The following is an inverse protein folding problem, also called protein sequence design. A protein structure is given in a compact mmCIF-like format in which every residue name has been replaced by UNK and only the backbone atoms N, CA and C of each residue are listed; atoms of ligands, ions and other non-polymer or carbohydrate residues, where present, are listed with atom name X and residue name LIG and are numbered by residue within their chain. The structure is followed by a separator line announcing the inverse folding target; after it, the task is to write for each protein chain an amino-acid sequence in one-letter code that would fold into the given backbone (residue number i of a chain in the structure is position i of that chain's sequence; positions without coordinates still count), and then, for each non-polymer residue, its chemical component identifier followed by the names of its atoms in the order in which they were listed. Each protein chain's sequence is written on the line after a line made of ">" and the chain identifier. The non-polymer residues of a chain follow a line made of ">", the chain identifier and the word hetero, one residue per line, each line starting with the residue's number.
data_IF_573491169979
#
_entry.id   IF_573491169979
#
_cell.length_a   1.000
_cell.length_b   1.000
_cell.length_c   1.000
_cell.angle_alpha   90.00
_cell.angle_beta   90.00
_cell.angle_gamma   90.00
#
_symmetry.space_group_name_H-M   'P 1'
#
loop_
_entity.id
_entity.type
_entity.pdbx_description
1 polymer ?
#
# COMPACT_ATOMS: atom_id res chain seq x y z
N UNK A 1 -25.28 7.29 38.26
CA UNK A 1 -24.59 5.77 37.56
C UNK A 1 -24.31 6.47 36.54
N UNK A 2 -23.19 6.93 36.19
CA UNK A 2 -23.09 7.38 34.26
C UNK A 2 -22.57 5.82 34.11
N UNK A 3 -23.61 6.01 32.84
CA UNK A 3 -23.46 4.78 32.14
C UNK A 3 -21.85 4.89 30.87
N UNK A 4 -20.76 4.51 31.06
CA UNK A 4 -19.74 4.31 30.61
C UNK A 4 -19.75 3.97 29.34
N UNK A 5 -20.42 4.85 28.21
CA UNK A 5 -20.63 4.61 26.89
C UNK A 5 -19.04 4.03 26.74
N UNK A 6 -18.96 2.45 26.49
CA UNK A 6 -18.01 1.63 26.01
C UNK A 6 -17.39 2.56 24.49
N UNK A 7 -16.61 3.52 24.54
CA UNK A 7 -16.19 4.55 23.31
C UNK A 7 -15.57 3.08 22.41
N UNK A 8 -16.08 2.28 21.34
CA UNK A 8 -15.48 1.44 20.49
C UNK A 8 -14.79 2.19 19.72
N UNK A 9 -12.88 2.04 19.82
CA UNK A 9 -12.10 2.55 18.93
C UNK A 9 -11.96 2.03 17.90
N UNK A 10 -11.89 0.82 17.71
CA UNK A 10 -12.04 0.03 16.52
C UNK A 10 -13.04 0.66 15.35
N UNK A 11 -13.10 0.85 14.32
CA UNK A 11 -14.03 1.49 13.12
C UNK A 11 -14.15 0.31 12.53
N UNK A 12 -13.14 -0.91 12.25
CA UNK A 12 -13.30 -1.90 11.51
C UNK A 12 -14.50 -2.78 11.42
N UNK A 13 -15.54 -2.95 10.37
CA UNK A 13 -16.89 -3.34 10.12
C UNK A 13 -16.26 -5.12 9.91
N UNK A 14 -15.25 -5.47 9.36
CA UNK A 14 -15.01 -6.96 8.76
C UNK A 14 -14.22 -7.54 9.96
N UNK A 15 -14.10 -8.81 9.80
CA UNK A 15 -12.90 -9.93 10.47
C UNK A 15 -11.43 -9.96 9.36
N UNK A 16 -10.79 -9.60 9.78
CA UNK A 16 -8.99 -9.24 9.11
C UNK A 16 -8.25 -10.92 8.69
N UNK A 17 -9.72 -11.86 8.55
CA UNK A 17 -8.98 -13.30 8.15
C UNK A 17 -9.06 -14.06 6.88
N UNK A 18 -8.08 -13.80 6.33
CA UNK A 18 -8.09 -14.16 4.78
C UNK A 18 -6.77 -15.27 4.60
N UNK A 19 -7.15 -16.00 3.76
CA UNK A 19 -6.50 -17.17 3.35
C UNK A 19 -4.75 -16.05 2.37
N UNK A 20 -3.58 -16.32 2.68
CA UNK A 20 -2.80 -15.81 1.92
C UNK A 20 -2.22 -17.07 0.58
N UNK A 21 -3.01 -16.92 -0.49
CA UNK A 21 -2.62 -17.45 -2.11
C UNK A 21 -0.97 -18.18 -1.85
N UNK A 22 -0.80 -18.71 -2.94
CA UNK A 22 0.70 -19.71 -3.09
C UNK A 22 0.91 -18.91 -4.48
N UNK A 23 2.13 -18.08 -4.74
CA UNK A 23 2.55 -17.46 -5.90
C UNK A 23 3.31 -18.33 -6.46
N UNK A 24 3.59 -18.23 -7.72
CA UNK A 24 4.51 -18.83 -8.69
C UNK A 24 4.79 -18.02 -9.66
N UNK A 25 6.31 -16.97 -9.72
CA UNK A 25 6.23 -16.13 -10.67
C UNK A 25 7.58 -17.00 -11.38
N UNK A 26 7.83 -17.56 -11.47
CA UNK A 26 8.82 -18.39 -12.48
C UNK A 26 8.61 -17.99 -13.87
N UNK A 27 7.50 -17.92 -14.43
CA UNK A 27 7.05 -17.45 -15.92
C UNK A 27 6.98 -15.98 -15.93
N UNK A 28 6.94 -15.01 -14.95
CA UNK A 28 6.69 -14.05 -15.06
C UNK A 28 7.57 -12.84 -15.54
N UNK A 29 7.58 -12.31 -16.66
CA UNK A 29 8.59 -11.36 -17.13
C UNK A 29 7.95 -9.87 -16.85
N UNK A 30 9.14 -9.24 -16.04
CA UNK A 30 9.14 -8.15 -15.04
C UNK A 30 8.83 -6.71 -16.18
N UNK A 31 9.66 -6.98 -17.44
CA UNK A 31 9.23 -5.91 -18.00
C UNK A 31 8.10 -5.64 -18.77
N UNK A 32 7.03 -6.53 -18.90
CA UNK A 32 6.19 -6.96 -19.86
C UNK A 32 4.94 -7.48 -19.20
N UNK A 33 4.87 -7.62 -17.70
CA UNK A 33 3.70 -8.52 -16.77
C UNK A 33 2.45 -8.09 -16.97
N UNK A 34 2.22 -6.48 -17.06
CA UNK A 34 1.33 -5.69 -17.11
C UNK A 34 0.87 -5.44 -18.66
N UNK A 35 0.07 -6.30 -19.89
CA UNK A 35 -0.22 -5.83 -20.73
C UNK A 35 0.84 -5.87 -21.54
N UNK A 36 1.59 -6.39 -21.53
CA UNK A 36 3.10 -6.53 -22.54
C UNK A 36 3.71 -4.98 -22.76
N UNK A 37 3.14 -4.24 -21.83
CA UNK A 37 3.42 -2.73 -21.72
C UNK A 37 4.75 -2.88 -20.25
N UNK A 38 5.87 -1.99 -20.65
CA UNK A 38 6.96 -1.92 -20.14
C UNK A 38 6.74 -0.70 -18.90
N UNK A 39 6.07 0.00 -19.35
CA UNK A 39 5.43 1.72 -18.72
C UNK A 39 5.08 0.86 -17.62
N UNK A 40 3.77 0.34 -17.64
CA UNK A 40 3.04 0.28 -17.16
C UNK A 40 3.47 -1.11 -15.77
N UNK A 41 4.25 -2.00 -16.17
CA UNK A 41 5.02 -3.18 -15.52
C UNK A 41 5.45 -2.39 -14.55
N UNK A 42 6.32 -1.77 -14.78
CA UNK A 42 7.22 -0.62 -14.12
C UNK A 42 6.97 -0.08 -13.26
N UNK A 43 5.45 0.72 -13.22
CA UNK A 43 4.81 1.54 -12.50
C UNK A 43 4.40 0.63 -10.79
N UNK A 44 4.20 -0.79 -11.68
CA UNK A 44 3.49 -1.60 -10.31
C UNK A 44 4.71 -2.25 -10.07
N UNK A 45 5.86 -3.01 -10.91
CA UNK A 45 6.89 -3.26 -9.61
C UNK A 45 8.02 -2.00 -9.59
N UNK A 46 7.84 -0.96 -9.37
CA UNK A 46 8.31 0.27 -8.28
C UNK A 46 7.36 -0.02 -7.21
N UNK A 47 5.79 -0.35 -7.26
CA UNK A 47 5.26 -0.41 -5.69
C UNK A 47 5.49 -1.73 -5.31
N UNK A 48 5.61 -2.39 -5.67
CA UNK A 48 6.18 -3.85 -5.11
C UNK A 48 7.53 -3.74 -4.60
N UNK A 49 8.92 -2.71 -5.54
CA UNK A 49 9.99 -2.91 -4.42
C UNK A 49 9.77 -1.94 -3.34
N UNK A 50 8.78 -1.21 -3.40
CA UNK A 50 8.73 -0.30 -2.40
C UNK A 50 7.81 -0.91 -1.00
N UNK A 51 7.32 -1.56 -1.23
CA UNK A 51 5.87 -2.53 -0.25
C UNK A 51 6.66 -2.66 1.23
N UNK A 52 7.89 -3.64 0.67
CA UNK A 52 8.17 -4.78 1.55
C UNK A 52 9.05 -3.94 2.94
N UNK A 53 9.24 -2.43 2.44
CA UNK A 53 10.56 -2.08 3.39
C UNK A 53 9.24 -1.19 4.56
N UNK A 54 8.21 -0.64 4.03
CA UNK A 54 6.93 0.15 4.15
C UNK A 54 6.31 -0.40 5.34
N UNK A 55 5.51 -1.86 4.84
CA UNK A 55 4.70 -2.83 5.19
C UNK A 55 6.21 -3.78 6.73
N UNK A 56 7.27 -4.08 6.77
CA UNK A 56 8.04 -4.36 7.81
C UNK A 56 8.24 -2.92 9.32
N UNK A 57 8.56 -1.78 8.54
CA UNK A 57 8.38 -1.01 9.18
C UNK A 57 7.29 -0.62 9.55
N UNK A 58 5.70 -0.57 9.54
CA UNK A 58 4.80 -0.47 9.91
C UNK A 58 4.75 -1.30 11.08
N UNK A 59 4.87 -3.17 10.30
CA UNK A 59 4.76 -3.68 11.81
C UNK A 59 6.10 -3.37 13.42
N UNK A 60 6.99 -3.13 13.03
CA UNK A 60 7.43 -2.77 14.18
C UNK A 60 7.70 -1.80 14.82
N UNK A 61 6.54 -0.49 13.92
CA UNK A 61 5.97 0.39 14.76
C UNK A 61 4.49 0.74 15.31
N UNK A 62 3.50 -0.54 15.10
CA UNK A 62 2.72 -1.30 15.63
C UNK A 62 2.86 -1.72 16.63
N UNK A 63 3.25 -3.20 16.39
CA UNK A 63 3.45 -4.19 17.75
C UNK A 63 4.01 -4.05 18.69
N UNK A 64 4.98 -3.10 18.72
CA UNK A 64 5.16 -2.94 20.39
C UNK A 64 3.96 -1.99 21.37
N UNK A 65 2.58 -1.76 20.19
CA UNK A 65 1.75 -0.34 20.96
C UNK A 65 0.69 -1.19 21.56
N UNK A 66 0.54 -2.41 21.21
CA UNK A 66 -0.27 -3.69 21.44
C UNK A 66 -0.64 -3.18 22.79
N UNK A 67 0.46 -3.71 23.58
CA UNK A 67 0.54 -3.54 25.37
C UNK A 67 -0.36 -2.51 25.82
N UNK A 68 -0.47 -1.09 24.94
CA UNK A 68 -0.65 0.02 25.41
C UNK A 68 -2.10 0.72 24.80
N UNK A 69 -2.97 -0.51 24.30
CA UNK A 69 -4.26 -0.90 23.91
C UNK A 69 -5.29 -1.16 24.48
N UNK A 70 -5.92 -0.74 25.36
CA UNK A 70 -7.00 -1.46 26.44
C UNK A 70 -7.94 -2.02 25.86
N UNK A 71 -8.33 -1.22 24.58
CA UNK A 71 -9.89 -2.03 23.79
C UNK A 71 -9.39 -3.41 23.55
N UNK A 72 -9.81 -4.39 23.33
CA UNK A 72 -9.47 -5.84 23.26
C UNK A 72 -9.89 -6.20 21.55
N UNK A 73 -10.62 -5.76 20.74
CA UNK A 73 -10.83 -5.71 19.75
C UNK A 73 -10.07 -4.88 18.80
N UNK A 74 -9.48 -3.36 19.32
CA UNK A 74 -8.48 -3.07 18.25
C UNK A 74 -7.36 -3.68 18.50
N UNK A 75 -7.07 -4.30 20.01
CA UNK A 75 -5.47 -4.93 20.10
C UNK A 75 -5.14 -6.32 19.30
N UNK A 76 -6.41 -6.93 19.41
CA UNK A 76 -6.63 -8.12 18.05
C UNK A 76 -6.54 -7.80 16.60
N UNK A 77 -7.22 -6.48 16.33
CA UNK A 77 -6.83 -5.78 14.77
C UNK A 77 -5.47 -5.70 14.70
N UNK A 78 -4.73 -4.94 15.25
CA UNK A 78 -3.62 -4.66 15.30
C UNK A 78 -2.57 -5.74 15.22
N UNK A 79 -2.82 -7.16 15.59
CA UNK A 79 -1.88 -8.26 15.34
C UNK A 79 -2.25 -8.99 14.21
N UNK A 80 -3.85 -8.48 13.74
CA UNK A 80 -3.67 -9.19 12.20
C UNK A 80 -3.46 -8.48 11.29
N UNK A 81 -3.33 -7.15 11.15
CA UNK A 81 -2.79 -6.14 10.73
C UNK A 81 -1.19 -6.82 10.25
N UNK A 82 -0.44 -6.70 11.40
CA UNK A 82 0.96 -7.06 11.50
C UNK A 82 0.62 -8.51 10.92
N UNK A 83 0.19 -9.21 11.18
CA UNK A 83 0.46 -10.72 10.18
C UNK A 83 0.30 -10.85 8.89
N UNK A 84 -1.05 -10.24 8.13
CA UNK A 84 -0.85 -9.63 7.24
C UNK A 84 -0.24 -8.99 6.12
N UNK A 85 0.61 -8.09 6.56
CA UNK A 85 1.55 -6.58 6.31
C UNK A 85 2.96 -7.92 6.13
N UNK A 86 2.97 -8.60 7.33
CA UNK A 86 4.21 -9.89 6.96
C UNK A 86 3.90 -10.69 6.11
N UNK A 87 2.45 -11.28 5.81
CA UNK A 87 2.48 -12.12 4.47
C UNK A 87 2.29 -10.83 3.08
N UNK A 88 1.84 -9.93 3.17
CA UNK A 88 2.42 -8.95 2.05
C UNK A 88 3.96 -8.63 1.96
N UNK A 89 4.41 -8.15 2.30
CA UNK A 89 6.10 -7.73 2.45
C UNK A 89 6.79 -9.43 1.94
N UNK A 90 6.61 -10.11 2.48
CA UNK A 90 6.87 -11.63 2.04
C UNK A 90 6.78 -11.98 0.67
N UNK A 91 4.88 -12.23 0.27
CA UNK A 91 4.88 -12.20 -1.13
C UNK A 91 5.56 -11.31 -1.99
N UNK A 92 5.39 -9.67 -2.15
CA UNK A 92 6.27 -8.97 -2.73
C UNK A 92 7.90 -8.84 -2.50
N UNK A 93 8.79 -9.42 -1.82
CA UNK A 93 9.68 -9.99 -1.44
C UNK A 93 10.19 -11.56 -2.05
N UNK A 94 9.64 -12.32 -2.17
CA UNK A 94 9.52 -13.12 -2.80
C UNK A 94 9.68 -12.80 -4.67
N UNK A 95 8.36 -12.69 -5.53
CA UNK A 95 8.54 -11.19 -6.66
C UNK A 95 9.49 -10.50 -6.76
N UNK A 96 9.86 -9.79 -5.99
CA UNK A 96 11.35 -8.91 -5.99
C UNK A 96 12.31 -9.69 -6.23
N UNK A 97 13.14 -10.50 -5.57
CA UNK A 97 14.21 -11.56 -5.50
C UNK A 97 14.00 -12.30 -6.27
N UNK A 98 13.20 -12.93 -6.51
CA UNK A 98 13.52 -14.07 -7.81
C UNK A 98 13.05 -13.54 -9.12
N UNK A 99 12.63 -12.49 -9.42
CA UNK A 99 12.74 -12.09 -10.70
C UNK A 99 13.06 -10.62 -10.84
N UNK A 100 12.62 -9.55 -10.38
CA UNK A 100 12.59 -8.19 -10.22
C UNK A 100 14.48 -7.92 -10.36
N UNK A 101 14.58 -8.99 -8.86
CA UNK A 101 16.63 -8.09 -8.57
C UNK A 101 17.11 -8.99 -9.93
N UNK A 102 16.72 -9.75 -10.75
CA UNK A 102 17.63 -10.59 -11.35
C UNK A 102 17.91 -9.61 -12.66
N UNK A 103 16.85 -9.17 -12.59
CA UNK A 103 16.86 -8.39 -14.38
C UNK A 103 17.50 -6.93 -13.98
N UNK A 104 16.83 -6.25 -12.58
CA UNK A 104 17.31 -5.05 -12.04
C UNK A 104 17.92 -5.15 -10.73
N UNK A 105 19.23 -6.03 -10.71
CA UNK A 105 19.96 -5.43 -9.72
C UNK A 105 20.20 -4.09 -8.59
N UNK A 106 20.01 -3.05 -9.46
CA UNK A 106 19.46 -1.48 -8.73
C UNK A 106 18.85 -1.70 -7.67
N UNK A 107 17.93 -1.91 -7.78
CA UNK A 107 16.55 -2.23 -7.05
C UNK A 107 17.05 -2.81 -5.12
N UNK A 108 17.54 -3.91 -5.59
CA UNK A 108 18.43 -4.53 -4.21
C UNK A 108 19.17 -3.25 -2.92
N UNK A 109 19.68 -1.97 -4.14
CA UNK A 109 20.93 -1.30 -3.19
C UNK A 109 19.70 0.16 -2.87
N UNK A 110 18.48 0.23 -3.97
CA UNK A 110 17.72 1.47 -3.37
C UNK A 110 16.74 0.89 -2.27
N UNK A 111 16.14 -0.31 -2.30
CA UNK A 111 15.35 -1.10 -1.34
C UNK A 111 16.86 -1.18 0.07
N UNK A 112 17.69 -1.48 -0.16
CA UNK A 112 18.44 -1.41 1.17
C UNK A 112 19.03 0.30 1.59
N UNK A 113 18.95 0.99 0.97
CA UNK A 113 18.87 2.47 1.31
C UNK A 113 17.81 2.88 1.93
N UNK A 114 16.34 2.75 1.48
CA UNK A 114 15.13 2.96 1.73
C UNK A 114 14.96 2.43 3.52
N UNK A 115 15.46 1.14 3.79
CA UNK A 115 15.54 0.52 5.25
C UNK A 115 15.86 1.35 5.96
N UNK A 116 17.13 2.35 5.43
CA UNK A 116 18.42 2.89 6.22
C UNK A 116 17.62 3.99 6.87
N UNK A 117 16.60 4.98 5.67
CA UNK A 117 15.88 6.44 5.82
C UNK A 117 14.85 5.82 6.90
N UNK A 118 13.95 4.83 6.76
CA UNK A 118 13.19 4.26 7.71
C UNK A 118 13.44 3.99 9.06
N UNK A 119 14.33 3.34 9.42
CA UNK A 119 15.28 3.27 10.64
C UNK A 119 15.50 4.49 10.83
N UNK A 120 16.17 5.23 10.01
CA UNK A 120 16.42 7.42 10.42
C UNK A 120 15.22 8.03 10.81
N UNK A 121 13.79 7.42 10.71
CA UNK A 121 12.55 8.32 10.79
C UNK A 121 12.08 7.85 12.04
N UNK A 122 12.02 6.29 12.20
CA UNK A 122 11.83 5.66 13.58
C UNK A 122 12.46 5.90 14.65
N UNK A 123 13.92 6.65 14.29
CA UNK A 123 14.44 6.94 15.61
C UNK A 123 14.72 8.35 16.05
N UNK A 124 14.32 9.70 14.83
CA UNK A 124 14.15 10.79 15.00
C UNK A 124 13.03 11.89 14.82
N UNK A 125 11.71 11.01 14.55
CA UNK A 125 10.43 11.50 14.18
C UNK A 125 9.58 11.70 15.76
N UNK A 126 9.05 12.87 15.80
CA UNK A 126 7.97 12.29 17.04
C UNK A 126 7.20 11.09 16.94
N UNK A 127 6.64 10.40 17.65
CA UNK A 127 5.77 9.38 17.37
C UNK A 127 4.47 9.54 16.61
N UNK A 128 4.20 10.60 17.22
CA UNK A 128 2.74 10.86 16.50
C UNK A 128 2.62 11.02 15.10
N UNK A 129 3.78 11.81 14.65
CA UNK A 129 4.18 12.02 13.05
C UNK A 129 4.50 10.58 12.69
N UNK A 130 5.13 9.87 13.17
CA UNK A 130 5.91 8.31 12.69
C UNK A 130 4.49 7.74 12.57
N UNK A 131 3.66 7.66 13.39
CA UNK A 131 2.28 6.77 12.96
C UNK A 131 1.43 7.68 11.75
N UNK A 132 1.20 8.78 11.88
CA UNK A 132 0.65 9.42 10.79
C UNK A 132 1.15 9.28 9.39
N UNK A 133 2.62 8.72 8.97
CA UNK A 133 3.06 8.63 8.47
C UNK A 133 2.62 6.92 7.71
N UNK A 134 2.23 6.31 8.79
CA UNK A 134 1.50 4.88 8.27
C UNK A 134 -0.25 4.94 8.33
N UNK A 135 -0.83 5.77 9.01
CA UNK A 135 -1.99 6.49 8.08
C UNK A 135 -2.25 7.00 7.04
N UNK A 136 -1.22 7.74 6.37
CA UNK A 136 -0.83 8.00 5.46
C UNK A 136 -0.88 6.78 4.55
N UNK A 137 0.30 5.56 4.71
CA UNK A 137 0.51 4.73 3.29
C UNK A 137 -1.17 3.78 3.56
N UNK A 138 -1.82 3.62 4.64
CA UNK A 138 -3.36 2.79 4.81
C UNK A 138 -4.00 3.35 3.79
N UNK A 139 -4.12 4.82 3.75
CA UNK A 139 -5.21 4.87 2.79
C UNK A 139 -5.10 5.50 1.36
N UNK A 140 -3.47 5.37 1.36
CA UNK A 140 -2.61 5.22 0.14
C UNK A 140 -3.10 3.89 -1.12
N UNK A 141 -2.82 2.94 0.20
CA UNK A 141 -2.99 1.36 -0.62
C UNK A 141 -3.95 1.58 -0.60
N UNK A 142 -5.49 1.81 0.21
CA UNK A 142 -6.71 2.10 0.35
C UNK A 142 -7.72 2.06 -0.85
N UNK A 143 -7.16 3.02 -0.97
CA UNK A 143 -7.72 4.31 -2.53
C UNK A 143 -6.92 3.53 -3.55
N UNK A 144 -5.79 3.26 -3.72
CA UNK A 144 -5.72 2.30 -5.18
C UNK A 144 -6.03 0.89 -5.12
N UNK A 145 -6.23 0.38 -4.44
CA UNK A 145 -6.95 -0.79 -4.01
C UNK A 145 -8.28 -1.02 -4.33
N UNK A 146 -9.13 0.43 -3.30
CA UNK A 146 -10.33 0.60 -4.15
C UNK A 146 -11.07 0.30 -5.60
N UNK A 147 -10.00 1.18 -6.68
CA UNK A 147 -10.18 1.66 -7.80
C UNK A 147 -9.67 0.58 -8.66
N UNK A 148 -8.20 -0.34 -8.23
CA UNK A 148 -7.98 -1.34 -8.74
C UNK A 148 -8.61 -2.54 -8.96
N UNK A 149 -9.78 -2.65 -7.45
CA UNK A 149 -10.40 -3.70 -7.84
C UNK A 149 -11.82 -3.79 -8.69
N UNK A 150 -12.46 -1.89 -8.40
CA UNK A 150 -13.47 -1.39 -9.29
C UNK A 150 -13.35 -1.69 -10.95
N UNK A 151 -11.94 -1.11 -11.27
CA UNK A 151 -11.93 -1.46 -12.59
C UNK A 151 -10.40 -2.45 -13.29
N UNK A 152 -10.11 -3.38 -12.59
CA UNK A 152 -9.31 -4.23 -13.37
C UNK A 152 -8.76 -4.64 -14.21
N UNK A 153 -9.69 -4.15 -15.10
CA UNK A 153 -9.73 -4.23 -16.68
C UNK A 153 -8.62 -2.95 -17.34
N UNK A 154 -9.06 -2.08 -16.22
CA UNK A 154 -8.26 -0.68 -16.62
C UNK A 154 -6.72 -1.06 -16.46
N UNK A 155 -6.70 -1.49 -15.42
CA UNK A 155 -5.60 -0.91 -14.30
C UNK A 155 -4.54 -2.79 -15.12
N UNK A 156 -4.66 -3.92 -14.99
CA UNK A 156 -4.57 -5.07 -15.33
C UNK A 156 -4.94 -5.59 -16.90
N UNK A 157 -5.39 -4.89 -17.54
CA UNK A 157 -5.87 -5.76 -18.60
C UNK A 157 -4.27 -6.72 -19.84
N UNK A 158 -4.75 -7.91 -19.47
CA UNK A 158 -3.68 -9.13 -20.06
C UNK A 158 -2.94 -9.38 -19.06
N UNK A 159 -2.69 -9.05 -17.89
CA UNK A 159 -1.48 -9.20 -17.26
C UNK A 159 -1.23 -10.44 -17.09
N UNK A 160 -0.18 -10.82 -16.42
CA UNK A 160 0.40 -12.55 -16.19
C UNK A 160 -0.80 -12.74 -14.62
N UNK A 161 -1.09 -13.93 -14.61
CA UNK A 161 -2.33 -14.25 -13.92
C UNK A 161 -1.59 -14.19 -11.96
N UNK A 162 0.01 -14.51 -12.23
CA UNK A 162 0.76 -15.12 -10.73
C UNK A 162 0.61 -13.19 -10.05
N UNK A 163 1.18 -12.20 -11.18
CA UNK A 163 0.88 -11.05 -10.52
C UNK A 163 -0.30 -10.12 -10.16
N UNK A 164 -1.34 -10.90 -11.11
CA UNK A 164 -2.89 -10.34 -10.94
C UNK A 164 -3.22 -10.87 -9.87
N UNK A 165 -3.24 -12.12 -9.03
CA UNK A 165 -3.54 -12.87 -7.84
C UNK A 165 -2.95 -11.76 -7.22
N UNK A 166 -1.33 -11.49 -6.90
CA UNK A 166 -0.82 -11.40 -6.08
C UNK A 166 -1.44 -9.57 -5.42
N UNK A 167 -1.74 -8.59 -6.80
CA UNK A 167 -1.99 -7.67 -6.52
C UNK A 167 -3.77 -7.64 -5.95
N UNK A 168 -4.28 -8.69 -6.47
CA UNK A 168 -5.75 -8.39 -6.11
C UNK A 168 -5.66 -9.22 -4.62
N UNK A 169 -5.69 -10.12 -4.10
CA UNK A 169 -5.21 -10.54 -3.01
C UNK A 169 -4.65 -9.23 -1.93
N UNK A 170 -3.74 -8.74 -1.83
CA UNK A 170 -2.98 -8.08 -1.31
C UNK A 170 -4.19 -6.55 -1.19
N UNK A 171 -5.18 -6.10 -2.59
CA UNK A 171 -5.39 -5.03 -2.63
C UNK A 171 -7.17 -5.76 -1.56
N UNK A 172 -7.38 -6.40 -1.77
CA UNK A 172 -8.22 -6.43 -0.77
C UNK A 172 -8.25 -6.85 0.57
N UNK A 173 -6.94 -7.31 1.40
CA UNK A 173 -6.24 -7.30 2.39
C UNK A 173 -6.61 -5.68 2.93
N UNK A 174 -5.82 -4.90 2.21
CA UNK A 174 -5.88 -3.38 1.90
C UNK A 174 -7.09 -2.61 2.24
N UNK A 175 -8.10 -3.09 1.79
CA UNK A 175 -9.45 -2.51 1.80
C UNK A 175 -9.82 -3.00 3.34
N UNK A 176 -9.53 -4.12 3.66
CA UNK A 176 -10.31 -4.84 4.85
C UNK A 176 -9.46 -4.26 6.68
N UNK A 177 -8.22 -3.61 6.35
CA UNK A 177 -7.32 -3.06 7.36
C UNK A 177 -7.62 -1.58 6.94
N UNK A 178 -7.61 -0.90 6.13
CA UNK A 178 -7.67 0.18 6.10
C UNK A 178 -7.07 1.72 7.22
N UNK A 179 -8.13 0.46 8.13
CA UNK A 179 -8.78 1.66 9.34
C UNK A 179 -7.59 1.23 10.58
N UNK A 180 -7.37 0.24 10.84
CA UNK A 180 -6.24 -0.39 12.08
C UNK A 180 -5.07 1.20 11.69
N UNK A 181 -4.66 1.51 11.58
CA UNK A 181 -3.76 2.64 11.87
C UNK A 181 -4.16 3.52 12.09
N UNK A 182 -5.05 4.18 11.59
CA UNK A 182 -6.13 5.30 12.13
C UNK A 182 -6.82 4.94 13.23
N UNK A 183 -7.11 4.02 13.78
CA UNK A 183 -7.61 4.02 14.36
C UNK A 183 -6.44 3.79 15.93
N UNK A 184 -5.68 3.38 15.84
CA UNK A 184 -4.28 3.41 16.61
C UNK A 184 -3.73 4.76 16.82
N UNK A 185 -3.77 5.46 15.73
CA UNK A 185 -3.68 6.91 15.80
C UNK A 185 -4.24 7.69 16.82
N UNK A 186 -5.58 7.48 16.40
CA UNK A 186 -6.61 8.45 16.86
C UNK A 186 -6.66 8.16 18.68
N UNK A 187 -6.62 6.63 18.92
CA UNK A 187 -6.81 5.75 20.07
C UNK A 187 -5.32 6.41 21.34
N UNK A 188 -4.09 6.89 20.60
CA UNK A 188 -2.92 7.24 20.92
C UNK A 188 -3.15 8.88 21.27
N UNK A 189 -3.82 9.40 20.92
CA UNK A 189 -4.30 10.70 21.09
C UNK A 189 -3.49 11.98 19.90
N UNK A 190 -3.73 11.34 18.38
CA UNK A 190 -3.48 11.30 17.01
C UNK A 190 -4.11 12.74 16.96
N UNK A 191 -3.45 13.90 16.72
CA UNK A 191 -3.90 14.95 15.56
C UNK A 191 -4.54 15.26 14.21
N UNK A 192 -5.78 16.03 13.77
CA UNK A 192 -5.63 16.26 12.78
C UNK A 192 -4.02 16.81 11.81
N UNK A 193 -3.14 17.97 12.41
CA UNK A 193 -2.54 18.06 12.04
C UNK A 193 -0.88 17.44 11.82
N UNK A 194 -0.81 16.69 12.67
CA UNK A 194 0.12 15.19 12.51
C UNK A 194 -0.25 14.62 11.47
N UNK A 195 -1.95 14.01 11.09
CA UNK A 195 -2.50 13.23 9.96
C UNK A 195 -1.81 14.14 8.83
N UNK A 196 -1.91 15.34 8.70
CA UNK A 196 -1.62 15.79 7.19
C UNK A 196 -0.08 16.01 6.77
N UNK A 197 0.54 16.47 8.37
CA UNK A 197 2.05 16.38 8.50
C UNK A 197 2.37 15.24 7.62
N UNK A 198 1.60 13.65 8.07
CA UNK A 198 2.27 12.75 7.87
C UNK A 198 2.02 12.56 6.48
N UNK A 199 0.91 12.73 5.93
CA UNK A 199 0.92 12.21 4.70
C UNK A 199 1.65 13.54 3.16
N UNK A 200 2.02 14.82 4.05
CA UNK A 200 3.11 15.44 3.06
C UNK A 200 4.73 14.69 3.64
N UNK A 201 5.06 13.72 4.89
CA UNK A 201 6.58 13.09 4.77
C UNK A 201 6.29 11.67 4.02
N UNK A 202 5.08 11.25 3.79
CA UNK A 202 4.96 10.17 3.04
C UNK A 202 5.43 10.41 1.36
N UNK A 203 4.60 11.50 1.23
CA UNK A 203 4.80 11.81 -0.40
C UNK A 203 6.50 12.75 -0.59
N UNK A 204 6.81 13.77 0.55
CA UNK A 204 8.01 14.05 -0.11
C UNK A 204 9.50 13.35 0.11
N UNK A 205 9.52 12.41 1.28
CA UNK A 205 10.58 12.03 1.32
C UNK A 205 10.39 10.48 1.31
N UNK A 206 9.35 9.59 1.16
CA UNK A 206 9.18 8.12 0.39
C UNK A 206 8.64 7.92 -0.65
N UNK A 207 7.63 8.67 -0.61
CA UNK A 207 6.61 7.80 -2.32
C UNK A 207 7.27 8.79 -3.59
N UNK A 208 7.01 10.20 -3.78
CA UNK A 208 7.88 11.03 -4.67
C UNK A 208 9.18 10.65 -5.42
N UNK A 209 10.31 10.57 -4.27
CA UNK A 209 11.33 10.48 -4.70
C UNK A 209 11.70 8.92 -5.13
N UNK A 210 11.11 7.88 -4.19
CA UNK A 210 11.16 6.48 -4.04
C UNK A 210 10.49 6.39 -5.57
N UNK A 211 9.55 6.81 -6.19
CA UNK A 211 9.01 6.29 -7.27
C UNK A 211 9.92 6.61 -8.72
N UNK A 212 10.41 8.26 -8.65
CA UNK A 212 11.35 8.99 -9.46
C UNK A 212 12.40 7.94 -9.41
N UNK A 213 13.33 7.61 -8.82
CA UNK A 213 14.46 7.10 -8.68
C UNK A 213 14.36 5.31 -9.05
N UNK A 214 13.38 4.95 -8.97
CA UNK A 214 13.18 3.62 -9.59
C UNK A 214 12.88 3.74 -10.76
N UNK A 215 11.32 4.32 -11.17
CA UNK A 215 10.92 4.62 -12.28
C UNK A 215 12.22 4.91 -13.36
N UNK A 216 13.12 5.94 -12.92
CA UNK A 216 13.89 6.41 -13.85
C UNK A 216 15.00 5.27 -14.69
N UNK A 217 15.51 4.63 -13.07
CA UNK A 217 16.25 3.12 -12.96
C UNK A 217 15.86 2.39 -14.15
N UNK A 218 14.51 1.84 -14.26
CA UNK A 218 14.05 0.81 -15.27
C UNK A 218 13.53 1.79 -16.20
N UNK A 219 13.63 2.53 -16.19
CA UNK A 219 13.16 3.19 -17.43
C UNK A 219 14.83 2.87 -18.28
N UNK A 220 15.77 3.47 -17.61
CA UNK A 220 17.31 3.60 -17.72
C UNK A 220 17.72 2.42 -18.58
N UNK A 221 17.60 1.19 -17.69
CA UNK A 221 17.68 -0.38 -17.91
C UNK A 221 17.26 -0.75 -19.36
N UNK A 222 16.15 -0.28 -19.59
CA UNK A 222 15.12 -0.86 -20.82
C UNK A 222 15.19 0.20 -21.85
N UNK A 223 16.07 1.34 -21.98
CA UNK A 223 16.12 2.25 -22.56
C UNK A 223 15.04 2.89 -23.51
N UNK A 224 14.06 3.22 -21.81
CA UNK A 224 13.36 4.18 -22.23
C UNK A 224 12.88 5.39 -22.21
N UNK A 225 14.38 5.87 -21.27
CA UNK A 225 13.97 7.29 -20.70
C UNK A 225 14.16 7.81 -21.90
N UNK A 226 14.51 8.26 -23.74
CA UNK A 226 14.38 8.81 -24.56
C UNK A 226 12.92 8.59 -25.77
N UNK A 227 12.29 7.64 -24.92
CA UNK A 227 11.46 7.15 -26.06
C UNK A 227 10.16 7.93 -25.66
N UNK A 228 9.71 8.72 -26.40
CA UNK A 228 8.53 9.76 -26.13
C UNK A 228 7.31 8.86 -26.46
N UNK A 229 6.84 7.72 -26.93
CA UNK A 229 5.85 7.20 -26.89
C UNK A 229 5.30 6.54 -25.38
N UNK A 230 6.88 6.23 -24.49
CA UNK A 230 6.71 5.27 -23.75
C UNK A 230 6.20 6.47 -22.08
N UNK A 231 6.89 7.36 -22.41
CA UNK A 231 6.44 8.78 -21.82
C UNK A 231 4.60 8.93 -21.63
N UNK A 232 4.40 9.35 -23.27
CA UNK A 232 3.19 9.48 -23.38
C UNK A 232 1.71 7.99 -22.88
N UNK A 233 2.33 7.22 -23.40
CA UNK A 233 1.43 5.87 -22.94
C UNK A 233 1.15 5.64 -21.68
N UNK A 234 2.46 5.91 -20.27
CA UNK A 234 2.61 6.06 -19.15
C UNK A 234 1.50 7.09 -18.54
N UNK A 235 2.08 8.33 -19.27
CA UNK A 235 0.82 9.21 -18.92
C UNK A 235 -0.58 9.15 -18.83
N UNK A 236 -0.72 8.61 -20.46
CA UNK A 236 -2.17 7.91 -20.14
C UNK A 236 -2.53 7.42 -19.37
N UNK A 237 -1.90 6.26 -18.87
CA UNK A 237 -2.06 5.41 -17.99
C UNK A 237 -2.21 6.04 -16.63
N UNK A 238 -1.39 6.67 -16.58
CA UNK A 238 -1.64 7.21 -15.26
C UNK A 238 -2.70 8.37 -15.14
N UNK A 239 -2.86 9.67 -16.08
CA UNK A 239 -3.81 11.07 -15.92
C UNK A 239 -5.10 10.19 -16.69
N UNK A 240 -5.33 9.20 -17.95
CA UNK A 240 -6.32 9.29 -18.62
C UNK A 240 -7.54 9.39 -17.77
N UNK A 241 -8.94 8.97 -18.42
CA UNK A 241 -9.94 9.71 -17.92
C UNK A 241 -10.52 7.85 -16.77
N UNK A 242 -9.17 6.91 -16.63
CA UNK A 242 -9.63 5.25 -16.00
C UNK A 242 -8.37 5.90 -15.37
N UNK A 243 -7.57 6.45 -15.69
CA UNK A 243 -6.31 6.44 -14.90
C UNK A 243 -5.87 6.25 -13.40
N UNK A 244 -4.75 5.59 -12.71
CA UNK A 244 -4.83 5.49 -11.69
C UNK A 244 -4.72 6.47 -10.61
N UNK A 245 -4.06 7.95 -11.17
CA UNK A 245 -4.11 8.47 -10.43
C UNK A 245 -5.48 9.73 -10.49
N UNK A 246 -6.14 9.61 -11.91
CA UNK A 246 -7.19 10.54 -11.91
C UNK A 246 -8.18 10.04 -11.09
N UNK A 247 -8.59 8.47 -11.06
CA UNK A 247 -8.98 7.74 -10.57
C UNK A 247 -8.93 8.22 -8.41
N UNK A 248 -7.77 7.86 -8.07
CA UNK A 248 -7.51 8.18 -6.98
C UNK A 248 -7.08 9.19 -6.17
N UNK A 249 -7.67 10.44 -7.59
CA UNK A 249 -7.25 11.81 -6.92
C UNK A 249 -8.19 12.73 -5.74
N UNK A 250 -9.68 11.98 -6.13
CA UNK A 250 -10.73 12.26 -4.97
C UNK A 250 -10.53 11.81 -3.54
N UNK A 251 -10.29 10.62 -3.64
CA UNK A 251 -10.31 9.96 -2.12
C UNK A 251 -8.56 10.59 -1.50
N UNK A 252 -8.19 10.96 -2.53
CA UNK A 252 -6.40 11.40 -1.91
C UNK A 252 -7.05 12.49 -1.35
N UNK A 253 -7.41 13.65 -2.13
CA UNK A 253 -8.01 14.97 -1.60
C UNK A 253 -9.12 14.53 0.29
N UNK A 254 -9.88 13.51 -0.33
CA UNK A 254 -11.09 13.39 1.09
C UNK A 254 -9.96 13.14 3.00
N UNK A 255 -8.60 12.72 2.21
CA UNK A 255 -7.80 12.17 3.56
C UNK A 255 -7.51 13.93 4.22
N UNK A 256 -7.62 15.19 3.26
CA UNK A 256 -7.36 16.01 4.30
C UNK A 256 -8.68 16.78 4.83
N UNK A 257 -9.85 16.18 4.51
CA UNK A 257 -11.26 16.56 5.58
C UNK A 257 -10.48 16.28 7.11
N UNK A 258 -11.02 17.28 7.85
CA UNK A 258 -10.73 17.19 9.06
C UNK A 258 -11.63 16.08 9.96
N UNK A 259 -13.00 15.71 9.25
CA UNK A 259 -13.59 14.51 9.71
C UNK A 259 -13.40 13.37 8.86
N UNK A 260 -12.44 13.38 8.32
CA UNK A 260 -11.94 12.04 7.75
C UNK A 260 -11.69 10.33 8.04
N UNK A 261 -12.65 9.46 7.74
CA UNK A 261 -12.69 8.31 8.62
C UNK A 261 -12.40 7.55 6.98
N UNK A 262 -11.27 6.42 7.54
CA UNK A 262 -11.22 5.02 6.61
C UNK A 262 -12.24 4.60 5.71
N UNK A 263 -13.56 4.40 6.65
CA UNK A 263 -14.68 3.56 6.11
C UNK A 263 -15.67 4.72 5.86
N UNK A 264 -15.35 6.08 5.48
CA UNK A 264 -16.52 7.06 4.50
C UNK A 264 -16.37 6.35 3.21
N UNK A 265 -15.62 6.01 2.72
CA UNK A 265 -15.53 5.20 1.61
C UNK A 265 -16.14 3.44 1.89
N UNK A 266 -17.08 2.86 0.87
CA UNK A 266 -17.90 1.69 1.42
C UNK A 266 -16.87 0.69 0.72
N UNK A 267 -16.33 -0.34 1.30
CA UNK A 267 -15.42 -1.05 0.51
C UNK A 267 -16.13 -2.71 1.19
N UNK A 268 -16.78 -2.53 1.40
CA UNK A 268 -17.50 -3.99 2.19
C UNK A 268 -18.16 -4.99 0.89
N UNK A 269 -18.40 -4.15 -0.55
CA UNK A 269 -18.84 -4.74 -1.47
C UNK A 269 -17.97 -5.24 -2.13
N UNK A 270 -16.66 -5.09 -2.19
CA UNK A 270 -15.77 -5.58 -3.00
C UNK A 270 -15.32 -6.78 -2.23
N UNK A 271 -14.76 -6.57 -0.72
CA UNK A 271 -14.44 -7.35 0.23
C UNK A 271 -15.24 -8.96 -0.01
N UNK A 272 -16.14 -8.46 0.00
CA UNK A 272 -17.68 -9.59 -0.17
C UNK A 272 -17.33 -10.28 -1.25
N UNK A 273 -17.47 -9.61 -2.45
CA UNK A 273 -17.05 -10.25 -3.50
C UNK A 273 -16.57 -11.07 -4.33
N UNK A 274 -14.99 -10.67 -3.20
CA UNK A 274 -13.66 -11.73 -3.33
C UNK A 274 -13.89 -12.67 -2.65
N UNK A 275 -14.37 -12.63 -1.72
CA UNK A 275 -14.44 -13.88 -0.35
C UNK A 275 -15.06 -15.17 -1.13
N UNK A 276 -16.67 -14.75 -1.64
CA UNK A 276 -17.51 -15.41 -2.16
C UNK A 276 -16.92 -16.28 -3.35
N UNK A 277 -15.30 -15.77 -4.30
CA UNK A 277 -14.86 -16.88 -5.09
C UNK A 277 -13.32 -17.35 -4.93
N UNK A 278 -13.02 -17.17 -3.60
CA UNK A 278 -12.06 -17.92 -2.73
C UNK A 278 -12.50 -18.97 -1.79
N UNK A 279 -13.97 -19.00 -1.23
CA UNK A 279 -14.72 -20.11 -0.72
C UNK A 279 -15.14 -20.81 -1.61
#
# INVERSE_FOLDING_TARGET
>A
MHEQREMRHSSTPVELAFPTPRFDFSSCEPASWNGGSAPRSHFWNTMSSLLPNIEFCAIRSLMPLVAQIHDPKLAAEVRQFCDQEAAHGTAHSHFNVERLHRDYPGLAKVEAWERGLFTFFARRLPRSLFLALFVAVEHWTAAFSQYGLEEPDAWFADCDPAMFKLWEWHAVEELAHKAVCYDVFRYLGGRYLAQVAGMALLLAAVMLPGIALRMTYLYWKDGLLFKPRAHFGFAAYLFGRRGVLTRTALDFLHYFNPRYRPWDVDSLPLIRAWQARVE
#
